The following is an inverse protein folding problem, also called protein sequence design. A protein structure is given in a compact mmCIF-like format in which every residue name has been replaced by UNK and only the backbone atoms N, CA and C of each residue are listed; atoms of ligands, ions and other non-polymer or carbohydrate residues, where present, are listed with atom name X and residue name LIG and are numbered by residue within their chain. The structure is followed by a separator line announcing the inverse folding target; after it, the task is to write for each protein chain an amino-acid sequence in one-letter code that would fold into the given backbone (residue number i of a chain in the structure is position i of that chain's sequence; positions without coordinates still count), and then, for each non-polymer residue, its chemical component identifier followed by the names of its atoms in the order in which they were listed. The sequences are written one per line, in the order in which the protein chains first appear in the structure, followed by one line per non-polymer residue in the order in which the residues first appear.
data_IF_694571757798
#
_entry.id   IF_694571757798
#
_cell.length_a   1.000
_cell.length_b   1.000
_cell.length_c   1.000
_cell.angle_alpha   90.00
_cell.angle_beta   90.00
_cell.angle_gamma   90.00
#
_symmetry.space_group_name_H-M   'P 1'
#
loop_
_entity.id
_entity.type
_entity.pdbx_description
1 polymer ?
#
# COMPACT_ATOMS: atom_id res chain seq x y z
N UNK A 1 -6.09 -18.37 18.58
CA UNK A 1 -6.42 -17.86 18.15
C UNK A 1 -6.66 -17.14 17.70
N UNK A 2 -5.89 -16.49 17.73
CA UNK A 2 -6.04 -16.21 16.60
C UNK A 2 -6.04 -16.10 15.78
N UNK A 3 -5.63 -16.43 15.64
CA UNK A 3 -5.41 -16.58 14.13
C UNK A 3 -6.50 -15.95 13.97
N UNK A 4 -7.35 -16.39 14.03
CA UNK A 4 -8.06 -15.84 13.09
C UNK A 4 -8.51 -14.49 12.79
N UNK A 5 -8.15 -13.64 13.54
CA UNK A 5 -7.64 -12.83 12.58
C UNK A 5 -6.79 -12.73 11.40
N UNK A 6 -6.14 -13.68 10.96
CA UNK A 6 -5.45 -13.42 9.91
C UNK A 6 -6.76 -14.24 8.83
N UNK A 7 -7.72 -14.08 9.13
CA UNK A 7 -8.52 -13.92 8.33
C UNK A 7 -9.18 -12.95 7.71
N UNK A 8 -8.95 -11.91 8.23
CA UNK A 8 -9.35 -10.26 7.63
C UNK A 8 -8.14 -10.70 6.57
N UNK A 9 -9.10 -9.94 5.67
CA UNK A 9 -8.20 -9.68 4.70
C UNK A 9 -7.98 -8.30 4.31
N UNK A 10 -7.21 -7.33 3.47
CA UNK A 10 -7.06 -6.29 3.41
C UNK A 10 -7.39 -5.90 1.78
N UNK A 11 -8.24 -5.95 0.93
CA UNK A 11 -8.00 -6.26 -0.44
C UNK A 11 -8.17 -4.64 -1.04
N UNK A 12 -8.06 -3.66 -0.07
CA UNK A 12 -7.77 -3.00 -1.11
C UNK A 12 -6.66 -1.86 -0.82
N UNK A 13 -5.89 -1.76 -1.50
CA UNK A 13 -4.30 -1.41 -1.36
C UNK A 13 -3.70 -0.33 -1.86
N UNK A 14 -3.23 0.59 -1.01
CA UNK A 14 -3.09 1.82 -1.98
C UNK A 14 -1.73 2.31 -2.04
N UNK A 15 -1.93 2.38 -3.76
CA UNK A 15 -0.64 1.64 -4.39
C UNK A 15 0.27 3.45 -4.74
N UNK A 16 1.34 3.74 -4.23
CA UNK A 16 2.25 5.29 -5.12
C UNK A 16 3.46 4.83 -5.60
N UNK A 17 3.62 3.75 -5.97
CA UNK A 17 4.89 3.97 -7.10
C UNK A 17 4.91 2.43 -7.70
N UNK A 18 4.94 1.86 -8.22
CA UNK A 18 5.41 0.78 -9.48
C UNK A 18 7.19 0.77 -9.91
N UNK A 19 7.46 -0.22 -9.38
CA UNK A 19 9.42 0.27 -10.00
C UNK A 19 9.59 -1.26 -10.94
N UNK A 20 10.32 -1.47 -11.26
CA UNK A 20 11.55 -1.86 -11.90
C UNK A 20 11.75 -3.22 -11.15
N UNK A 21 12.17 -3.07 -10.09
CA UNK A 21 13.07 -4.72 -9.13
C UNK A 21 12.65 -4.98 -7.83
N UNK A 22 12.71 -5.23 -7.13
CA UNK A 22 12.04 -5.48 -5.61
C UNK A 22 12.96 -4.50 -5.23
N UNK A 23 14.41 -4.55 -5.05
CA UNK A 23 15.52 -3.86 -4.31
C UNK A 23 14.91 -2.43 -4.32
N UNK A 24 14.35 -1.72 -4.90
CA UNK A 24 13.87 -0.45 -5.51
C UNK A 24 12.53 -0.29 -4.50
N UNK A 25 11.55 -1.41 -4.53
CA UNK A 25 10.41 -1.70 -3.76
C UNK A 25 10.65 -1.42 -2.40
N UNK A 26 11.47 -2.27 -2.20
CA UNK A 26 11.26 -2.54 -0.56
C UNK A 26 12.29 -1.75 -0.19
N UNK A 27 12.86 -0.72 -0.57
CA UNK A 27 13.99 0.22 -0.26
C UNK A 27 12.49 1.23 0.05
N UNK A 28 11.53 1.35 -1.21
CA UNK A 28 10.36 2.73 -0.71
C UNK A 28 9.62 2.14 0.24
N UNK A 29 9.38 0.81 0.18
CA UNK A 29 8.66 0.71 1.65
C UNK A 29 9.03 0.09 3.05
N UNK A 30 10.94 0.27 3.16
CA UNK A 30 11.44 0.38 4.31
C UNK A 30 11.20 1.80 4.88
N UNK A 31 11.28 2.84 4.02
CA UNK A 31 10.94 4.46 3.93
C UNK A 31 9.99 5.20 4.25
N UNK A 32 8.51 4.08 4.12
CA UNK A 32 7.42 4.39 4.44
C UNK A 32 7.11 3.95 5.75
N UNK A 33 7.82 2.95 6.18
CA UNK A 33 7.87 2.20 7.39
C UNK A 33 8.53 3.13 8.60
N UNK A 34 9.56 3.70 8.35
CA UNK A 34 10.21 4.64 9.50
C UNK A 34 9.47 6.26 9.19
N UNK A 35 8.71 6.48 8.24
CA UNK A 35 7.95 7.83 8.35
C UNK A 35 6.38 7.11 8.75
N UNK A 36 5.99 5.70 9.58
CA UNK A 36 5.19 5.71 10.07
C UNK A 36 4.25 5.51 9.37
N UNK A 37 4.29 4.65 8.29
CA UNK A 37 3.22 3.99 7.66
C UNK A 37 3.37 2.44 7.74
N UNK A 38 3.24 1.79 9.03
CA UNK A 38 3.48 0.37 9.10
C UNK A 38 2.74 -0.52 8.43
N UNK A 39 2.13 -0.42 7.28
CA UNK A 39 1.71 -1.22 6.55
C UNK A 39 1.88 -1.22 5.55
N UNK A 40 2.91 -0.47 5.27
CA UNK A 40 3.79 -0.81 3.83
C UNK A 40 3.72 -1.85 3.28
N UNK A 41 3.79 -2.11 1.92
CA UNK A 41 4.70 -3.92 1.41
C UNK A 41 4.53 -3.50 -0.07
N UNK A 42 5.60 -4.24 -0.27
CA UNK A 42 6.07 -4.66 -1.45
C UNK A 42 4.71 -5.21 -2.49
N UNK A 43 3.95 -5.35 -2.87
CA UNK A 43 3.15 -6.41 -3.96
C UNK A 43 3.86 -6.32 -5.57
N UNK A 44 3.83 -8.20 -5.64
CA UNK A 44 4.48 -8.18 -6.77
C UNK A 44 2.88 -9.34 -7.75
N UNK A 45 3.15 -8.98 -8.94
CA UNK A 45 2.49 -9.60 -9.48
C UNK A 45 1.75 -9.69 -11.40
N UNK A 46 1.82 -10.16 -12.17
CA UNK A 46 2.06 -10.08 -13.10
C UNK A 46 3.00 -9.30 -13.86
N UNK A 47 4.10 -10.05 -13.39
CA UNK A 47 5.82 -8.72 -13.68
C UNK A 47 5.74 -7.35 -13.30
N UNK A 48 4.37 -7.11 -12.66
CA UNK A 48 4.79 -5.46 -12.31
C UNK A 48 5.16 -5.47 -10.60
N UNK A 49 5.90 -5.10 -9.99
CA UNK A 49 6.58 -4.61 -8.43
C UNK A 49 5.55 -3.23 -8.49
N UNK A 50 4.67 -3.37 -7.28
CA UNK A 50 4.24 -2.09 -6.81
C UNK A 50 4.31 -2.32 -5.57
N UNK A 51 4.15 -0.60 -5.11
CA UNK A 51 4.76 -0.47 -3.39
C UNK A 51 3.36 0.46 -3.20
N UNK A 52 3.08 -0.62 -1.95
CA UNK A 52 1.96 0.14 -1.40
C UNK A 52 2.12 0.79 -0.17
N UNK A 53 1.21 1.32 0.34
CA UNK A 53 1.78 2.62 1.70
C UNK A 53 0.87 2.35 2.53
N UNK A 54 -0.28 1.35 2.10
CA UNK A 54 -1.56 0.96 3.73
C UNK A 54 -2.30 0.22 2.48
N UNK A 55 -2.94 -0.60 3.33
CA UNK A 55 -4.30 -1.67 3.02
C UNK A 55 -5.52 -1.50 4.23
N UNK A 56 -6.70 -1.23 3.43
CA UNK A 56 -7.87 -1.05 4.12
C UNK A 56 -8.74 -2.68 3.71
N UNK A 57 -9.51 -2.47 4.56
CA UNK A 57 -10.82 -3.37 4.84
C UNK A 57 -11.89 -3.22 4.17
N UNK A 58 -11.66 -2.00 4.19
CA UNK A 58 -12.79 -1.35 3.57
C UNK A 58 -13.14 -0.56 2.55
N UNK A 59 -13.61 0.02 1.50
CA UNK A 59 -13.38 0.90 0.01
C UNK A 59 -13.78 2.18 0.32
N UNK A 60 -14.56 2.60 1.48
CA UNK A 60 -15.03 4.04 2.21
C UNK A 60 -13.39 4.55 2.86
N UNK A 61 -13.02 3.55 4.12
CA UNK A 61 -11.69 3.61 4.44
C UNK A 61 -10.66 3.74 3.46
N UNK A 62 -10.41 2.85 2.70
CA UNK A 62 -9.34 3.37 1.58
C UNK A 62 -9.31 4.40 0.63
N UNK A 63 -10.63 5.12 0.42
CA UNK A 63 -10.81 6.39 -0.38
C UNK A 63 -10.18 7.46 0.48
N UNK A 64 -11.02 7.49 2.37
CA UNK A 64 -11.10 8.29 2.86
C UNK A 64 -9.29 8.24 2.90
N UNK A 65 -8.43 7.89 3.15
CA UNK A 65 -7.09 7.51 3.24
C UNK A 65 -6.50 7.81 2.09
N UNK A 66 -6.67 7.20 0.92
CA UNK A 66 -6.08 7.32 -0.71
C UNK A 66 -6.28 9.82 -0.77
N UNK A 67 -7.45 10.22 -0.76
CA UNK A 67 -7.87 11.54 -0.54
C UNK A 67 -6.65 12.40 0.63
N UNK A 68 -6.61 11.71 1.76
CA UNK A 68 -5.64 12.01 2.57
C UNK A 68 -3.95 12.28 2.31
N UNK A 69 -3.81 10.80 1.50
CA UNK A 69 -2.46 11.00 0.53
C UNK A 69 -1.84 11.68 -0.72
N UNK A 70 -3.47 12.02 -1.37
CA UNK A 70 -3.06 12.99 -2.50
C UNK A 70 -2.94 14.33 -2.21
N UNK A 71 -3.28 14.49 -0.95
CA UNK A 71 -3.13 16.38 -0.62
C UNK A 71 -1.24 16.30 -0.26
N UNK A 72 -0.32 15.18 0.14
CA UNK A 72 0.73 15.07 -0.09
C UNK A 72 1.53 15.22 -1.43
N UNK A 73 1.96 16.30 -1.99
CA UNK A 73 2.71 15.98 -3.00
C UNK A 73 3.32 14.48 -4.10
N UNK A 74 4.33 14.20 -2.40
CA UNK A 74 4.84 13.16 -2.69
C UNK A 74 3.86 11.94 -3.33
N UNK A 75 2.62 12.25 -3.00
CA UNK A 75 1.88 11.00 -2.80
C UNK A 75 0.47 10.95 -4.06
N UNK A 76 0.85 12.43 -4.79
CA UNK A 76 -0.62 12.81 -5.69
C UNK A 76 -0.54 11.42 -6.38
N UNK A 77 -0.16 11.16 -7.08
CA UNK A 77 -0.43 9.99 -7.78
C UNK A 77 -0.96 8.60 -7.40
N UNK A 78 -1.28 8.48 -6.14
CA UNK A 78 -1.52 7.41 -5.29
C UNK A 78 -2.84 6.55 -5.96
N UNK A 79 -3.43 5.47 -5.97
CA UNK A 79 -4.56 4.88 -6.93
C UNK A 79 -4.82 3.63 -5.59
N UNK A 80 -5.66 2.93 -5.85
CA UNK A 80 -6.19 2.46 -5.19
C UNK A 80 -6.17 0.96 -5.82
N UNK A 81 -5.83 0.02 -5.54
CA UNK A 81 -5.79 -1.03 -6.35
C UNK A 81 -6.50 -2.26 -5.47
N UNK A 82 -7.47 -3.10 -5.74
CA UNK A 82 -8.48 -3.37 -5.40
C UNK A 82 -8.29 -5.36 -6.05
N UNK A 83 -7.96 -6.03 -4.44
CA UNK A 83 -7.39 -7.54 -5.43
C UNK A 83 -8.65 -8.70 -4.74
#
# INVERSE_FOLDING_TARGET
TETKVVEKTFPYHIIIASVANTKDAEAMAGELKAKGYTGARVLTGDGKIRVSIMSCADREDANRQLLKLRENEAYKNAWMLAI
#
